data_IF_526529613570
#
_entry.id   IF_526529613570
#
_cell.length_a   1.000
_cell.length_b   1.000
_cell.length_c   1.000
_cell.angle_alpha   90.00
_cell.angle_beta   90.00
_cell.angle_gamma   90.00
#
_symmetry.space_group_name_H-M   'P 1'
#
loop_
_entity.id
_entity.type
_entity.pdbx_description
1 polymer ?
#
# COMPACT_ATOMS: atom_id res chain seq x y z
N UNK A 1 27.24 -22.21 8.06
CA UNK A 1 26.54 -21.26 8.56
C UNK A 1 25.90 -20.17 8.20
N UNK A 2 26.96 -18.95 8.07
CA UNK A 2 26.54 -17.60 7.24
C UNK A 2 25.33 -17.38 6.28
N UNK A 3 25.41 -18.53 5.50
CA UNK A 3 24.15 -18.56 4.17
C UNK A 3 22.75 -18.88 4.47
N UNK A 4 22.74 -19.56 6.04
CA UNK A 4 21.86 -19.57 6.60
C UNK A 4 20.92 -18.49 7.00
N UNK A 5 21.53 -17.62 8.34
CA UNK A 5 20.81 -17.10 8.64
C UNK A 5 20.87 -15.49 7.33
N UNK A 6 21.61 -15.15 6.27
CA UNK A 6 21.18 -14.51 5.51
C UNK A 6 19.35 -14.95 4.62
N UNK A 7 19.41 -15.91 4.70
CA UNK A 7 17.86 -16.78 4.40
C UNK A 7 16.99 -16.35 5.16
N UNK A 8 17.19 -16.80 6.82
CA UNK A 8 16.26 -16.58 7.34
C UNK A 8 15.77 -15.26 7.32
N UNK A 9 16.45 -14.27 7.62
CA UNK A 9 16.72 -12.63 7.36
C UNK A 9 15.89 -12.09 6.36
N UNK A 10 15.82 -12.96 5.13
CA UNK A 10 15.13 -12.19 4.10
C UNK A 10 13.98 -12.62 4.31
N UNK A 11 13.70 -14.03 4.54
CA UNK A 11 12.44 -14.03 4.97
C UNK A 11 11.08 -13.69 5.49
N UNK A 12 12.15 -13.26 6.44
CA UNK A 12 11.53 -12.38 7.70
C UNK A 12 10.99 -11.03 7.31
N UNK A 13 11.84 -10.26 6.26
CA UNK A 13 11.57 -8.92 5.51
C UNK A 13 10.51 -9.07 4.48
N UNK A 14 10.55 -10.51 4.11
CA UNK A 14 9.55 -10.83 3.43
C UNK A 14 8.08 -10.65 3.66
N UNK A 15 7.64 -11.35 4.68
CA UNK A 15 7.03 -11.81 5.76
C UNK A 15 6.27 -10.43 6.18
N UNK A 16 7.23 -9.42 6.76
CA UNK A 16 6.87 -8.31 7.03
C UNK A 16 6.28 -7.25 6.46
N UNK A 17 6.75 -7.21 5.03
CA UNK A 17 6.40 -6.33 3.91
C UNK A 17 4.87 -6.58 3.75
N UNK A 18 5.09 -8.17 3.67
CA UNK A 18 3.10 -8.60 3.04
C UNK A 18 2.24 -8.63 4.35
N UNK A 19 3.09 -8.57 5.45
CA UNK A 19 2.23 -8.00 6.47
C UNK A 19 1.41 -6.65 6.81
N UNK A 20 2.53 -5.61 6.63
CA UNK A 20 2.23 -4.34 6.44
C UNK A 20 1.01 -4.12 5.00
N UNK A 21 1.57 -4.69 3.86
CA UNK A 21 0.52 -4.53 2.59
C UNK A 21 -0.74 -4.76 3.09
N UNK A 22 -1.09 -6.02 3.93
CA UNK A 22 -2.26 -6.56 4.47
C UNK A 22 -2.91 -5.77 5.45
N UNK A 23 -2.36 -4.67 5.96
CA UNK A 23 -3.20 -4.19 6.65
C UNK A 23 -3.53 -2.49 6.34
N UNK A 24 -2.84 -2.40 5.56
CA UNK A 24 -2.86 -0.84 4.49
C UNK A 24 -4.17 -0.82 3.63
N UNK A 25 -4.58 -2.44 2.95
CA UNK A 25 -5.70 -2.86 2.51
C UNK A 25 -6.93 -2.66 3.03
N UNK A 26 -6.66 -3.95 4.32
CA UNK A 26 -8.00 -3.82 5.28
C UNK A 26 -8.11 -2.43 5.63
N UNK A 27 -7.25 -1.19 6.01
CA UNK A 27 -7.40 0.22 6.48
C UNK A 27 -8.50 0.82 5.06
N UNK A 28 -7.65 1.06 4.30
CA UNK A 28 -8.07 1.34 3.17
C UNK A 28 -9.58 1.06 2.68
N UNK A 29 -9.75 0.11 2.67
CA UNK A 29 -10.75 -0.52 2.27
C UNK A 29 -12.19 -0.25 3.33
N UNK A 30 -11.81 -0.09 4.99
CA UNK A 30 -12.62 0.45 5.59
C UNK A 30 -12.63 2.19 5.94
N UNK A 31 -12.00 2.88 5.43
CA UNK A 31 -12.16 3.97 5.27
C UNK A 31 -12.67 4.68 3.70
N UNK A 32 -12.66 3.58 2.72
CA UNK A 32 -13.48 4.34 1.34
C UNK A 32 -15.23 3.50 1.73
N UNK A 33 -15.44 2.01 2.57
CA UNK A 33 -16.54 2.34 2.77
C UNK A 33 -17.01 3.21 4.05
N UNK A 34 -16.43 3.84 4.54
CA UNK A 34 -16.75 5.07 5.64
C UNK A 34 -16.93 5.99 4.52
N UNK A 35 -16.57 6.30 3.38
CA UNK A 35 -16.47 7.69 2.58
C UNK A 35 -15.44 8.61 2.87
N UNK A 36 -14.56 8.31 3.50
CA UNK A 36 -13.47 8.84 4.06
C UNK A 36 -12.09 8.89 3.32
N UNK A 37 -11.89 9.26 2.02
CA UNK A 37 -11.65 9.34 0.78
C UNK A 37 -10.38 9.86 1.08
N UNK A 38 -10.42 10.96 1.99
CA UNK A 38 -9.25 11.45 2.80
C UNK A 38 -8.33 11.11 3.45
N UNK A 39 -8.67 10.51 4.75
CA UNK A 39 -7.88 9.52 5.12
C UNK A 39 -6.91 8.39 4.66
N UNK A 40 -7.58 8.27 3.25
CA UNK A 40 -6.93 7.13 2.69
C UNK A 40 -5.71 7.80 1.67
N UNK A 41 -6.11 8.59 1.65
CA UNK A 41 -4.56 9.98 1.28
C UNK A 41 -3.99 10.21 2.09
N UNK A 42 -4.22 10.54 3.41
CA UNK A 42 -2.85 10.37 4.51
C UNK A 42 -2.05 8.96 4.59
N UNK A 43 -2.90 7.98 4.54
CA UNK A 43 -2.23 6.79 4.58
C UNK A 43 -1.10 6.68 3.87
N UNK A 44 -1.56 6.91 2.14
CA UNK A 44 -0.46 6.59 1.04
C UNK A 44 0.34 7.47 1.81
N UNK A 45 -0.07 8.68 1.89
CA UNK A 45 1.40 10.09 1.98
C UNK A 45 2.39 9.49 3.27
N UNK A 46 1.59 8.55 4.29
CA UNK A 46 2.56 8.09 5.43
C UNK A 46 3.37 7.03 5.28
N UNK A 47 2.63 5.91 4.19
CA UNK A 47 3.46 4.92 3.39
C UNK A 47 4.44 5.61 2.68
N UNK A 48 4.35 6.37 1.79
CA UNK A 48 5.54 6.97 0.68
C UNK A 48 6.98 7.70 1.72
N UNK A 49 6.28 8.46 2.91
CA UNK A 49 7.32 8.98 3.60
C UNK A 49 8.13 7.90 4.31
N UNK A 50 7.47 6.95 5.39
CA UNK A 50 8.34 5.81 5.69
C UNK A 50 9.49 5.25 4.84
N UNK A 51 8.86 5.15 3.48
CA UNK A 51 9.52 4.41 2.44
C UNK A 51 10.67 5.52 1.39
N UNK A 52 10.73 6.62 2.44
CA UNK A 52 11.28 7.74 1.35
C UNK A 52 13.05 7.59 0.93
N UNK A 53 13.96 7.04 1.61
CA UNK A 53 15.13 6.43 1.95
C UNK A 53 15.20 5.31 0.18
N UNK A 54 14.46 4.55 0.48
CA UNK A 54 13.73 3.37 -0.62
C UNK A 54 13.59 3.90 -1.92
N UNK A 55 12.52 4.53 -1.87
CA UNK A 55 12.75 5.96 -2.87
C UNK A 55 13.67 6.51 -3.79
N UNK A 56 14.72 6.48 -3.23
CA UNK A 56 15.96 6.83 -4.01
C UNK A 56 16.52 5.64 -5.09
N UNK A 57 16.30 4.35 -4.67
CA UNK A 57 15.96 3.49 -6.20
C UNK A 57 14.97 3.74 -7.22
N UNK A 58 15.82 4.05 -8.25
CA UNK A 58 14.37 4.62 -9.84
C UNK A 58 13.44 3.36 -9.69
N UNK A 59 13.89 2.08 -9.56
CA UNK A 59 13.41 0.79 -10.26
C UNK A 59 12.07 0.19 -9.10
N UNK A 60 12.42 0.54 -7.70
CA UNK A 60 11.73 0.62 -6.95
C UNK A 60 10.48 1.46 -6.42
N UNK A 61 11.05 2.60 -6.73
CA UNK A 61 10.09 3.99 -6.90
C UNK A 61 9.10 3.50 -7.76
N UNK A 62 9.65 3.62 -9.40
CA UNK A 62 8.43 3.38 -10.01
C UNK A 62 7.52 2.18 -9.78
N UNK A 63 8.08 0.77 -9.75
CA UNK A 63 7.18 -0.30 -9.14
C UNK A 63 6.34 0.00 -7.97
N UNK A 64 6.74 0.70 -6.96
CA UNK A 64 5.84 1.13 -5.67
C UNK A 64 4.81 2.43 -6.15
N UNK A 65 5.30 3.25 -6.96
CA UNK A 65 4.63 3.82 -7.49
C UNK A 65 3.19 3.87 -8.15
N UNK A 66 3.85 3.08 -9.09
CA UNK A 66 2.28 2.59 -10.07
C UNK A 66 1.56 1.14 -9.57
N UNK A 67 2.42 0.53 -8.36
CA UNK A 67 1.27 -0.50 -7.65
C UNK A 67 0.49 0.20 -6.69
N UNK A 68 0.73 1.21 -6.07
CA UNK A 68 0.31 1.86 -5.09
C UNK A 68 -1.30 2.84 -5.90
N UNK A 69 -0.87 3.52 -7.08
CA UNK A 69 -1.45 4.55 -7.67
C UNK A 69 -2.52 3.75 -8.52
N UNK A 70 -2.43 2.58 -9.53
CA UNK A 70 -3.54 1.75 -9.48
C UNK A 70 -4.49 0.98 -8.65
N UNK A 71 -3.99 0.61 -7.55
CA UNK A 71 -5.09 0.27 -6.80
C UNK A 71 -5.77 1.64 -6.08
N UNK A 72 -5.64 2.45 -6.25
CA UNK A 72 -5.85 3.80 -5.47
C UNK A 72 -7.36 4.47 -6.86
N UNK A 73 -6.72 3.99 -8.00
CA UNK A 73 -7.76 4.51 -8.96
C UNK A 73 -9.25 3.31 -9.08
N UNK A 74 -8.62 2.14 -8.86
CA UNK A 74 -9.30 1.44 -8.76
C UNK A 74 -10.76 0.86 -7.83
N UNK A 75 -9.65 1.57 -6.25
CA UNK A 75 -10.52 2.02 -5.43
C UNK A 75 -11.68 3.23 -5.59
N UNK A 76 -11.32 3.89 -5.89
CA UNK A 76 -11.87 5.17 -6.16
C UNK A 76 -12.77 5.42 -7.17
N UNK A 77 -12.59 4.73 -8.38
CA UNK A 77 -13.83 3.82 -9.47
C UNK A 77 -14.48 3.21 -8.61
N UNK A 78 -14.39 2.00 -7.69
CA UNK A 78 -15.37 1.72 -7.27
C UNK A 78 -16.45 2.21 -6.21
N UNK A 79 -15.51 2.93 -5.68
CA UNK A 79 -16.76 3.60 -4.93
C UNK A 79 -17.16 4.74 -5.16
N UNK A 80 -16.54 5.46 -5.67
CA UNK A 80 -17.37 6.29 -7.39
C UNK A 80 -18.73 5.97 -7.75
N UNK A 81 -18.20 4.68 -8.36
CA UNK A 81 -19.40 3.83 -9.32
C UNK A 81 -21.03 3.28 -7.99
N UNK A 82 -20.72 2.60 -6.86
CA UNK A 82 -21.09 2.57 -5.68
C UNK A 82 -21.85 3.00 -5.45
N UNK A 83 -21.55 4.63 -5.40
CA UNK A 83 -22.04 5.97 -4.68
C UNK A 83 -23.22 6.46 -5.69
N UNK A 84 -22.65 6.32 -7.14
CA UNK A 84 -23.34 6.87 -8.06
C UNK A 84 -24.85 5.98 -8.33
N UNK A 85 -24.61 4.33 -8.12
CA UNK A 85 -25.46 3.01 -7.79
C UNK A 85 -26.59 3.29 -6.90
N UNK A 86 -25.93 3.52 -5.57
CA UNK A 86 -27.18 3.67 -4.37
C UNK A 86 -27.55 4.96 -4.63
N UNK A 87 -27.91 6.32 -5.74
CA UNK A 87 -28.51 7.44 -5.16
C UNK A 87 -29.46 7.13 -6.44
#
# INVERSE_FOLDING_TARGET
>A
MRRDEDRTASAIDVARGRTIGALERALALTLVLLGEYAAVGWIIAAKSLARFKALEDREFAEYFLIGTLASFLLALLAGLGMRLLLK
#
